data_IF_995411886716
#
_entry.id   IF_995411886716
#
_cell.length_a   1.000
_cell.length_b   1.000
_cell.length_c   1.000
_cell.angle_alpha   90.00
_cell.angle_beta   90.00
_cell.angle_gamma   90.00
#
_symmetry.space_group_name_H-M   'P 1'
#
loop_
_entity.id
_entity.type
_entity.pdbx_description
1 polymer ?
#
# COMPACT_ATOMS: atom_id res chain seq x y z
N UNK A 1 5.84 4.07 -3.07
CA UNK A 1 5.71 4.11 -4.45
C UNK A 1 5.99 5.60 -5.22
N UNK A 2 5.43 7.01 -4.68
CA UNK A 2 6.03 8.15 -5.44
C UNK A 2 7.56 7.60 -5.65
N UNK A 3 8.13 7.46 -5.23
CA UNK A 3 9.92 6.95 -4.89
C UNK A 3 10.61 6.23 -6.04
N UNK A 4 9.90 4.98 -6.56
CA UNK A 4 9.80 4.05 -7.24
C UNK A 4 9.58 4.42 -8.41
N UNK A 5 8.08 4.85 -8.49
CA UNK A 5 7.53 5.54 -9.83
C UNK A 5 6.91 6.67 -9.68
N UNK A 6 7.75 7.54 -10.14
CA UNK A 6 7.05 8.92 -9.81
C UNK A 6 5.38 8.80 -10.20
N UNK A 7 4.75 10.01 -9.71
CA UNK A 7 3.16 10.01 -10.10
C UNK A 7 2.19 9.18 -9.95
N UNK A 8 3.04 7.54 -9.19
CA UNK A 8 2.18 6.61 -8.83
C UNK A 8 1.12 6.71 -8.01
N UNK A 9 0.88 7.94 -6.85
CA UNK A 9 -0.06 8.05 -6.01
C UNK A 9 -0.22 9.79 -6.10
N UNK A 10 -1.03 10.16 -6.95
CA UNK A 10 -1.01 11.96 -6.90
C UNK A 10 -1.09 12.67 -5.70
N UNK A 11 -2.04 12.15 -5.35
CA UNK A 11 -2.55 12.46 -4.06
C UNK A 11 -2.18 12.07 -2.44
N UNK A 12 -1.57 12.18 -1.52
CA UNK A 12 -1.63 11.84 -0.68
C UNK A 12 -2.60 12.94 0.63
N UNK A 13 -3.25 12.03 1.43
CA UNK A 13 -3.88 12.55 2.60
C UNK A 13 -2.58 12.82 3.58
N UNK A 14 -2.96 14.02 4.65
CA UNK A 14 -2.24 13.70 5.73
C UNK A 14 -3.24 14.23 7.31
N UNK A 15 -4.12 13.91 6.60
CA UNK A 15 -5.44 14.16 8.13
C UNK A 15 -4.83 12.83 8.74
N UNK A 16 -5.54 13.17 9.96
CA UNK A 16 -5.14 11.66 11.11
C UNK A 16 -7.06 10.97 11.17
N UNK A 17 -8.24 10.89 10.03
CA UNK A 17 -8.90 10.87 9.61
C UNK A 17 -8.98 9.12 9.43
N UNK A 18 -9.53 8.31 9.78
CA UNK A 18 -9.41 6.55 9.50
C UNK A 18 -9.50 6.90 7.96
N UNK A 19 -10.65 7.52 7.41
CA UNK A 19 -10.93 7.29 6.20
C UNK A 19 -10.07 7.90 5.10
N UNK A 20 -9.09 9.08 5.64
CA UNK A 20 -7.89 9.34 4.74
C UNK A 20 -6.63 8.13 4.86
N UNK A 21 -6.50 7.63 5.61
CA UNK A 21 -5.66 6.81 5.99
C UNK A 21 -5.85 5.54 5.17
N UNK A 22 -7.42 5.47 5.64
CA UNK A 22 -7.62 3.91 3.90
C UNK A 22 -7.50 4.33 2.81
N UNK A 23 -7.83 5.61 2.40
CA UNK A 23 -7.50 6.14 1.08
C UNK A 23 -6.47 6.22 0.88
N UNK A 24 -5.04 5.89 2.01
CA UNK A 24 -3.67 6.20 1.51
C UNK A 24 -3.25 4.96 0.89
N UNK A 25 -4.02 3.78 2.00
CA UNK A 25 -3.58 2.86 1.72
C UNK A 25 -3.97 1.75 0.76
N UNK A 26 -5.43 2.68 0.44
CA UNK A 26 -6.00 1.96 -1.23
C UNK A 26 -5.27 2.41 -2.56
N UNK A 27 -4.71 3.61 -2.37
CA UNK A 27 -3.75 3.82 -3.61
C UNK A 27 -2.50 3.76 -3.53
N UNK A 28 -1.79 3.45 -2.45
CA UNK A 28 -0.35 2.50 -2.29
C UNK A 28 -0.71 1.19 -3.05
N UNK A 29 -1.71 0.72 -2.61
CA UNK A 29 -1.80 -1.05 -2.83
C UNK A 29 -1.71 -1.00 -4.21
N UNK A 30 -2.92 0.21 -4.97
CA UNK A 30 -3.33 0.29 -6.50
C UNK A 30 -1.87 0.34 -7.17
N UNK A 31 -1.45 1.09 -6.74
CA UNK A 31 -0.02 1.86 -7.34
C UNK A 31 0.89 0.72 -7.38
N UNK A 32 1.30 -0.25 -6.32
CA UNK A 32 2.22 -1.45 -6.22
C UNK A 32 1.41 -2.55 -7.47
N UNK A 33 0.25 -2.49 -7.32
CA UNK A 33 -0.31 -3.34 -8.80
C UNK A 33 -0.18 -2.41 -10.49
N UNK A 34 -0.14 -1.48 -10.66
CA UNK A 34 0.24 -0.68 -11.57
C UNK A 34 1.79 -0.80 -12.07
N UNK A 35 2.49 -1.05 -10.57
CA UNK A 35 4.19 -1.49 -10.76
C UNK A 35 4.57 -2.40 -11.01
N UNK A 36 3.65 -3.64 -11.06
CA UNK A 36 4.51 -4.63 -11.43
C UNK A 36 4.47 -5.74 -10.26
N UNK A 37 3.65 -5.81 -9.29
CA UNK A 37 3.85 -6.41 -8.10
C UNK A 37 2.57 -7.71 -8.72
N UNK A 38 2.67 -8.97 -8.37
CA UNK A 38 1.54 -10.16 -8.19
C UNK A 38 0.88 -9.59 -6.75
N UNK A 39 -0.62 -9.95 -7.38
CA UNK A 39 -1.57 -9.72 -6.49
C UNK A 39 -1.57 -10.57 -4.62
N UNK A 40 -1.10 -11.60 -5.23
CA UNK A 40 -0.90 -12.59 -4.22
C UNK A 40 0.33 -12.60 -2.93
N UNK A 41 1.06 -11.61 -3.29
CA UNK A 41 1.81 -11.16 -2.90
C UNK A 41 1.49 -9.71 -1.79
N UNK A 42 0.51 -9.10 -2.41
CA UNK A 42 -0.52 -7.85 -1.77
C UNK A 42 -0.75 -7.85 -0.49
N UNK A 43 -0.79 -6.79 0.71
CA UNK A 43 -2.03 -6.83 1.41
C UNK A 43 -3.19 -6.19 1.49
N UNK A 44 -3.74 -6.24 2.00
CA UNK A 44 -5.06 -5.38 2.12
C UNK A 44 -4.67 -4.41 3.02
N UNK A 45 -5.63 -3.50 2.94
CA UNK A 45 -6.14 -2.19 3.81
C UNK A 45 -6.18 -2.58 5.43
N UNK A 46 -7.20 -3.76 5.45
CA UNK A 46 -6.81 -3.81 6.95
C UNK A 46 -5.74 -4.55 7.87
N UNK A 47 -4.88 -5.40 6.70
CA UNK A 47 -3.86 -6.14 7.20
C UNK A 47 -3.23 -4.68 7.92
N UNK A 48 -2.71 -4.02 7.33
CA UNK A 48 -2.15 -2.70 8.14
C UNK A 48 -3.14 -1.88 9.23
N UNK A 49 -4.32 -1.38 8.40
CA UNK A 49 -5.10 -0.60 9.39
C UNK A 49 -5.72 -1.23 10.64
N UNK A 50 -5.86 -2.21 10.51
CA UNK A 50 -6.34 -2.74 11.78
C UNK A 50 -5.63 -3.76 12.58
N UNK A 51 -4.48 -3.94 11.85
CA UNK A 51 -3.14 -4.83 12.47
C UNK A 51 -3.77 -6.46 12.27
N UNK A 52 -4.68 -6.69 10.63
CA UNK A 52 -5.63 -7.97 10.92
C UNK A 52 -4.24 -9.12 10.38
N UNK A 53 -3.27 -8.51 9.68
CA UNK A 53 -1.91 -9.47 8.99
C UNK A 53 -0.98 -9.00 8.84
N UNK A 54 0.07 -8.16 9.87
CA UNK A 54 0.85 -7.64 9.81
C UNK A 54 2.18 -8.59 8.66
N UNK A 55 1.91 -10.26 9.04
CA UNK A 55 2.99 -10.51 8.08
C UNK A 55 2.74 -10.81 6.95
N UNK A 56 1.86 -10.61 6.30
CA UNK A 56 1.01 -9.72 4.32
C UNK A 56 1.66 -8.78 4.12
N UNK A 57 1.59 -8.08 5.18
CA UNK A 57 2.25 -6.54 5.19
C UNK A 57 3.97 -6.77 4.99
N UNK A 58 4.64 -7.26 5.59
CA UNK A 58 5.82 -7.13 5.61
C UNK A 58 6.45 -8.19 4.13
N UNK A 59 5.68 -9.32 4.07
CA UNK A 59 5.78 -9.89 2.88
C UNK A 59 5.51 -9.40 1.37
N UNK A 60 4.90 -8.42 1.22
CA UNK A 60 4.55 -7.16 0.13
C UNK A 60 5.29 -6.15 0.45
N UNK A 61 6.22 -5.90 1.44
CA UNK A 61 7.13 -4.92 1.42
C UNK A 61 8.62 -5.39 0.82
N UNK A 62 8.54 -7.11 1.33
CA UNK A 62 10.07 -7.87 1.10
C UNK A 62 9.89 -7.66 -0.22
N UNK A 63 8.58 -8.55 -1.05
CA UNK A 63 8.31 -8.14 -2.84
C UNK A 63 8.42 -7.28 -3.47
N UNK A 64 8.77 -5.84 -2.83
CA UNK A 64 8.58 -4.55 -3.24
C UNK A 64 10.44 -4.09 -3.57
N UNK A 65 10.74 -4.75 -2.51
CA UNK A 65 12.37 -4.46 -2.35
C UNK A 65 13.16 -5.17 -3.23
N UNK A 66 12.61 -6.78 -3.54
CA UNK A 66 13.35 -7.70 -4.33
C UNK A 66 13.26 -7.74 -5.86
#
# INVERSE_FOLDING_TARGET
MNKLQPGSVPKINRSMQNWHQLENLSNFIKAMVSYGMNPVDLFEANDLFESGNMTQVQVSLLALAG
#
